data_IF_921984849407
#
_entry.id   IF_921984849407
#
_cell.length_a   1.000
_cell.length_b   1.000
_cell.length_c   1.000
_cell.angle_alpha   90.00
_cell.angle_beta   90.00
_cell.angle_gamma   90.00
#
_symmetry.space_group_name_H-M   'P 1'
#
loop_
_entity.id
_entity.type
_entity.pdbx_description
1 polymer ?
#
# COMPACT_ATOMS: atom_id res chain seq x y z
N UNK A 1 12.19 11.50 -18.76
CA UNK A 1 11.78 11.89 -17.06
C UNK A 1 11.72 10.77 -16.46
N UNK A 2 11.77 10.39 -15.48
CA UNK A 2 12.11 9.22 -14.49
C UNK A 2 10.85 8.91 -13.94
N UNK A 3 10.37 8.06 -14.70
CA UNK A 3 9.19 6.99 -14.53
C UNK A 3 9.18 6.39 -13.32
N UNK A 4 10.46 6.30 -12.67
CA UNK A 4 10.80 5.59 -11.21
C UNK A 4 10.24 6.56 -10.05
N UNK A 5 10.11 7.63 -10.63
CA UNK A 5 9.73 8.87 -9.06
C UNK A 5 8.77 8.02 -8.48
N UNK A 6 9.30 8.18 -6.77
CA UNK A 6 8.11 7.90 -5.98
C UNK A 6 8.11 6.35 -5.50
N UNK A 7 8.71 5.67 -6.55
CA UNK A 7 8.77 4.28 -6.38
C UNK A 7 10.07 3.35 -5.29
N UNK A 8 9.80 3.14 -4.64
CA UNK A 8 10.31 2.47 -3.10
C UNK A 8 10.85 1.01 -4.23
N UNK A 9 11.67 0.15 -3.51
CA UNK A 9 12.75 -0.45 -3.67
C UNK A 9 11.91 -2.31 -4.30
N UNK A 10 11.09 -2.16 -3.47
CA UNK A 10 9.65 -3.27 -3.35
C UNK A 10 9.02 -3.40 -4.02
N UNK A 11 8.94 -1.67 -5.01
CA UNK A 11 7.38 -1.79 -6.33
C UNK A 11 8.52 -2.11 -7.18
N UNK A 12 9.83 -1.65 -7.18
CA UNK A 12 10.73 -2.33 -8.45
C UNK A 12 11.22 -3.75 -8.55
N UNK A 13 10.38 -4.36 -7.38
CA UNK A 13 11.31 -5.53 -6.84
C UNK A 13 9.96 -6.28 -7.75
N UNK A 14 8.75 -6.13 -7.59
CA UNK A 14 7.51 -6.41 -8.15
C UNK A 14 7.24 -6.04 -9.62
N UNK A 15 8.03 -5.07 -10.40
CA UNK A 15 8.01 -4.91 -11.46
C UNK A 15 8.87 -5.61 -12.57
N UNK A 16 10.31 -5.82 -12.06
CA UNK A 16 11.15 -7.11 -12.23
C UNK A 16 10.64 -8.18 -12.53
N UNK A 17 10.11 -8.56 -11.43
CA UNK A 17 9.17 -10.09 -11.35
C UNK A 17 8.69 -10.11 -12.34
N UNK A 18 7.13 -9.34 -12.56
CA UNK A 18 6.12 -9.06 -13.66
C UNK A 18 7.20 -8.86 -14.90
N UNK A 19 8.05 -8.66 -15.34
CA UNK A 19 8.79 -8.60 -16.64
C UNK A 19 9.88 -9.90 -17.05
N UNK A 20 9.29 -10.83 -15.69
CA UNK A 20 10.15 -12.23 -16.17
C UNK A 20 11.81 -12.13 -15.54
N UNK A 21 11.91 -10.94 -14.85
CA UNK A 21 13.16 -11.32 -14.28
C UNK A 21 13.48 -11.32 -12.78
N UNK A 22 14.87 -12.18 -12.63
CA UNK A 22 15.18 -12.83 -11.60
C UNK A 22 15.34 -11.88 -10.39
N UNK A 23 14.70 -11.13 -9.36
CA UNK A 23 15.62 -10.43 -8.85
C UNK A 23 15.49 -10.68 -7.15
N UNK A 24 16.98 -10.84 -6.47
CA UNK A 24 17.08 -10.84 -5.25
C UNK A 24 16.90 -9.84 -4.43
N UNK A 25 16.94 -10.02 -2.96
CA UNK A 25 16.68 -8.86 -2.25
C UNK A 25 18.31 -8.37 -1.44
N UNK A 26 19.19 -8.68 -2.20
CA UNK A 26 20.77 -8.26 -2.28
C UNK A 26 20.35 -6.97 -3.20
N UNK A 27 20.55 -6.88 -4.57
CA UNK A 27 20.05 -6.06 -5.30
C UNK A 27 20.08 -4.78 -4.57
N UNK A 28 21.13 -4.13 -5.22
CA UNK A 28 20.49 -2.27 -5.39
C UNK A 28 19.36 -1.71 -6.20
N UNK A 29 18.88 -0.92 -5.53
CA UNK A 29 17.91 0.13 -6.66
C UNK A 29 18.50 0.49 -8.24
N UNK A 30 19.37 0.64 -8.14
CA UNK A 30 20.38 0.85 -9.59
C UNK A 30 19.87 -0.09 -10.32
N UNK A 31 20.45 -1.43 -9.41
CA UNK A 31 20.88 -2.73 -10.64
C UNK A 31 18.88 -3.19 -10.82
N UNK A 32 18.62 -2.92 -9.91
CA UNK A 32 16.42 -3.23 -10.20
C UNK A 32 16.35 -2.48 -11.61
N UNK A 33 16.79 -1.43 -11.54
CA UNK A 33 16.51 -0.09 -12.50
C UNK A 33 17.59 -0.77 -14.13
N UNK A 34 18.17 -1.34 -13.87
CA UNK A 34 18.95 -1.91 -15.09
C UNK A 34 18.76 -3.11 -15.67
N UNK A 35 18.19 -4.21 -14.83
CA UNK A 35 17.71 -4.92 -15.33
C UNK A 35 16.34 -4.54 -16.17
N UNK A 36 15.12 -4.03 -15.47
CA UNK A 36 13.84 -3.42 -16.12
C UNK A 36 14.19 -2.95 -17.62
N UNK A 37 15.08 -1.79 -17.45
CA UNK A 37 15.59 -1.35 -18.88
C UNK A 37 16.29 -2.43 -19.94
N UNK A 38 16.91 -3.53 -19.24
CA UNK A 38 17.48 -4.49 -20.31
C UNK A 38 16.86 -5.29 -20.50
N UNK A 39 15.70 -5.29 -20.35
CA UNK A 39 14.43 -6.58 -20.34
C UNK A 39 13.98 -6.03 -21.92
N UNK A 40 14.00 -7.36 -22.37
CA UNK A 40 13.90 -6.67 -23.99
C UNK A 40 11.60 -6.64 -24.17
N UNK A 41 11.35 -7.34 -23.43
CA UNK A 41 10.08 -6.67 -23.23
C UNK A 41 8.98 -5.33 -22.68
N UNK A 42 10.50 -4.64 -22.03
CA UNK A 42 10.30 -3.34 -21.44
C UNK A 42 9.58 -2.36 -22.60
N UNK A 43 8.02 -1.99 -22.18
CA UNK A 43 7.46 -0.78 -22.23
C UNK A 43 7.56 -0.20 -21.41
N UNK A 44 8.14 1.45 -21.79
CA UNK A 44 8.32 2.35 -20.85
C UNK A 44 6.58 2.88 -20.37
N UNK A 45 5.31 2.91 -21.62
CA UNK A 45 4.51 3.26 -21.12
C UNK A 45 3.58 2.13 -20.08
N UNK A 46 3.78 1.24 -20.34
CA UNK A 46 3.14 -0.01 -19.74
C UNK A 46 3.84 0.07 -18.25
N UNK A 47 5.17 0.08 -18.13
CA UNK A 47 6.28 -0.32 -16.96
C UNK A 47 5.46 0.93 -15.91
N UNK A 48 5.02 2.27 -16.62
CA UNK A 48 4.76 3.42 -15.99
C UNK A 48 3.43 2.82 -15.19
N UNK A 49 2.12 2.40 -16.12
CA UNK A 49 0.67 2.23 -15.99
C UNK A 49 1.03 1.19 -14.56
N UNK A 50 1.61 0.33 -14.57
CA UNK A 50 1.74 -1.17 -13.82
C UNK A 50 2.44 0.24 -12.03
N UNK A 51 3.50 0.46 -12.70
CA UNK A 51 4.26 1.54 -11.34
C UNK A 51 3.14 1.64 -10.79
N UNK A 52 2.37 2.66 -11.17
CA UNK A 52 1.34 3.31 -10.89
C UNK A 52 0.02 2.42 -10.10
N UNK A 53 -0.22 1.27 -10.89
CA UNK A 53 -0.94 0.96 -10.41
C UNK A 53 -0.52 0.03 -8.77
N UNK A 54 0.68 -0.48 -8.59
CA UNK A 54 1.41 -0.98 -7.49
C UNK A 54 1.38 0.18 -6.30
N UNK A 55 1.91 1.46 -7.00
CA UNK A 55 1.60 2.53 -6.08
C UNK A 55 0.82 2.77 -5.54
N UNK A 56 -0.55 3.01 -6.14
CA UNK A 56 -1.73 3.17 -5.91
C UNK A 56 -2.20 2.28 -4.68
N UNK A 57 -2.44 1.08 -5.21
CA UNK A 57 -2.57 -0.01 -4.60
C UNK A 57 -2.23 -0.53 -2.93
N UNK A 58 -0.68 0.29 -2.61
CA UNK A 58 -0.25 0.22 -1.54
C UNK A 58 -0.94 1.71 -1.16
N UNK A 59 -0.63 2.72 -1.48
CA UNK A 59 -1.52 3.78 -0.48
C UNK A 59 -3.19 3.77 -0.54
N UNK A 60 -3.71 2.81 -1.22
CA UNK A 60 -5.20 2.88 -0.88
C UNK A 60 -5.04 1.33 0.34
N UNK A 61 -4.32 1.03 0.52
CA UNK A 61 -4.29 -0.02 1.46
C UNK A 61 -4.11 0.53 2.99
N UNK A 62 -2.52 1.09 2.68
CA UNK A 62 -2.43 2.42 3.61
C UNK A 62 -3.71 2.99 4.44
N UNK A 63 -3.84 3.85 3.53
CA UNK A 63 -5.30 4.63 3.33
C UNK A 63 -6.50 3.96 4.31
N UNK A 64 -6.52 2.71 4.00
CA UNK A 64 -7.65 2.33 4.73
C UNK A 64 -7.42 1.40 5.84
N UNK A 65 -6.82 1.00 5.41
CA UNK A 65 -5.91 0.64 7.26
C UNK A 65 -6.09 1.88 8.50
N UNK A 66 -5.86 3.58 7.97
CA UNK A 66 -6.05 4.54 8.40
C UNK A 66 -7.45 4.83 9.07
N UNK A 67 -8.29 4.69 7.78
CA UNK A 67 -10.29 4.51 7.83
C UNK A 67 -10.17 3.75 8.66
N UNK A 68 -10.17 2.38 8.59
CA UNK A 68 -10.11 1.20 9.13
C UNK A 68 -10.39 1.44 11.15
N UNK A 69 -8.87 1.99 11.31
CA UNK A 69 -8.70 2.56 12.77
C UNK A 69 -9.19 3.58 13.03
N UNK A 70 -9.90 4.64 12.29
CA UNK A 70 -10.75 5.82 12.77
C UNK A 70 -12.37 5.36 13.09
N UNK A 71 -12.55 4.59 12.23
CA UNK A 71 -13.95 3.60 12.34
C UNK A 71 -14.40 2.88 13.86
N UNK A 72 -13.18 1.96 13.72
CA UNK A 72 -13.19 1.29 14.92
C UNK A 72 -12.93 2.36 16.04
N UNK A 73 -12.21 3.42 16.54
CA UNK A 73 -12.13 3.79 17.85
C UNK A 73 -13.78 4.53 17.75
N UNK A 74 -14.01 5.05 16.81
CA UNK A 74 -15.36 5.87 16.39
C UNK A 74 -16.37 4.89 17.16
N UNK A 75 -16.37 3.42 16.94
CA UNK A 75 -17.57 1.95 17.24
C UNK A 75 -17.38 2.18 18.50
N UNK A 76 -16.60 1.78 19.35
CA UNK A 76 -15.62 1.44 20.26
C UNK A 76 -16.33 2.67 21.03
N UNK A 77 -16.43 4.14 21.18
CA UNK A 77 -17.01 5.14 21.71
C UNK A 77 -18.12 5.03 22.00
N UNK A 78 -18.83 4.74 20.87
CA UNK A 78 -20.47 4.45 20.52
C UNK A 78 -20.96 3.40 21.50
N UNK A 79 -19.88 2.44 21.76
CA UNK A 79 -20.38 1.62 22.58
C UNK A 79 -20.34 1.79 24.56
N UNK A 80 -19.03 2.43 24.35
CA UNK A 80 -19.12 3.25 25.72
C UNK A 80 -19.76 4.14 26.42
N UNK A 81 -20.18 4.94 25.32
CA UNK A 81 -21.58 5.65 25.59
C UNK A 81 -22.92 5.11 25.95
N UNK A 82 -23.06 3.74 25.54
CA UNK A 82 -24.16 3.34 24.89
C UNK A 82 -24.38 2.29 26.28
N UNK A 83 -23.27 1.93 26.55
CA UNK A 83 -23.28 1.37 28.22
C UNK A 83 -23.30 2.04 29.29
N UNK A 84 -22.77 3.42 29.21
CA UNK A 84 -22.63 4.12 30.41
C UNK A 84 -24.07 4.49 30.52
N UNK A 85 -24.54 4.97 29.37
CA UNK A 85 -26.26 4.94 29.58
C UNK A 85 -26.89 4.14 30.56
N UNK A 86 -26.82 2.98 29.64
CA UNK A 86 -27.15 1.73 30.41
C UNK A 86 -27.39 1.60 32.00
N UNK A 87 -26.30 1.47 32.69
CA UNK A 87 -25.44 1.93 33.83
C UNK A 87 -26.59 2.62 34.35
N UNK A 88 -26.47 4.17 34.08
CA UNK A 88 -26.91 4.98 34.59
C UNK A 88 -28.69 5.36 34.80
N UNK A 89 -29.17 4.62 33.52
CA UNK A 89 -30.35 4.42 33.74
C UNK A 89 -30.75 2.64 34.42
N UNK A 90 -29.72 1.99 34.87
CA UNK A 90 -30.09 1.14 36.17
C UNK A 90 -30.13 1.34 37.38
N UNK A 91 -29.09 2.36 37.39
CA UNK A 91 -28.86 2.97 38.52
C UNK A 91 -29.82 3.87 39.43
N UNK A 92 -30.87 4.28 38.69
CA UNK A 92 -31.76 5.37 39.08
C UNK A 92 -32.97 4.79 39.07
N UNK A 93 -33.00 3.08 38.76
CA UNK A 93 -34.28 2.49 39.21
C UNK A 93 -34.28 1.82 40.46
#
# INVERSE_FOLDING_TARGET
>A
MSIFAGARKCDLKILAEELGETVNDSHKLKDLKKMIWASKEYDEESAKEWLNTIINERKEREGNERRNVEIQIAERRRQEEIEQRKQECEERK
#
